data_IF_217529383752
#
_entry.id   IF_217529383752
#
_cell.length_a   1.000
_cell.length_b   1.000
_cell.length_c   1.000
_cell.angle_alpha   90.00
_cell.angle_beta   90.00
_cell.angle_gamma   90.00
#
_symmetry.space_group_name_H-M   'P 1'
#
loop_
_entity.id
_entity.type
_entity.pdbx_description
1 polymer ?
#
# COMPACT_ATOMS: atom_id res chain seq x y z
N UNK A 1 19.12 30.99 12.51
CA UNK A 1 18.14 31.00 13.84
C UNK A 1 17.42 30.08 13.44
N UNK A 2 17.85 28.38 13.62
CA UNK A 2 16.67 27.12 13.55
C UNK A 2 15.33 27.67 14.77
N UNK A 3 14.40 28.02 13.80
CA UNK A 3 13.01 28.04 14.65
C UNK A 3 12.78 27.07 15.78
N UNK A 4 12.17 27.01 16.94
CA UNK A 4 11.61 26.27 17.63
C UNK A 4 10.60 25.34 17.23
N UNK A 5 10.18 25.69 16.08
CA UNK A 5 9.11 24.84 15.35
C UNK A 5 9.37 23.94 14.30
N UNK A 6 10.18 23.72 14.28
CA UNK A 6 10.84 23.15 13.17
C UNK A 6 10.99 21.70 13.06
N UNK A 7 11.55 21.45 14.38
CA UNK A 7 11.85 19.98 15.16
C UNK A 7 10.92 19.39 14.68
N UNK A 8 9.65 19.17 14.94
CA UNK A 8 8.24 18.59 15.05
C UNK A 8 8.09 18.37 13.66
N UNK A 9 8.05 19.02 12.97
CA UNK A 9 8.05 19.11 11.22
C UNK A 9 9.02 18.34 10.46
N UNK A 10 10.37 18.37 10.50
CA UNK A 10 11.33 17.40 10.35
C UNK A 10 11.29 16.42 10.60
N UNK A 11 10.62 15.87 11.88
CA UNK A 11 10.06 14.44 12.50
C UNK A 11 9.35 14.30 11.89
N UNK A 12 8.13 14.71 11.11
CA UNK A 12 7.19 14.65 10.53
C UNK A 12 7.44 13.52 9.23
N UNK A 13 8.40 14.60 8.53
CA UNK A 13 9.17 14.17 7.12
C UNK A 13 10.09 12.89 7.30
N UNK A 14 10.60 12.96 8.46
CA UNK A 14 11.34 11.69 9.07
C UNK A 14 10.53 10.13 9.00
N UNK A 15 9.38 10.52 9.77
CA UNK A 15 8.52 9.33 9.98
C UNK A 15 7.40 8.74 8.41
N UNK A 16 7.08 10.24 7.84
CA UNK A 16 6.67 9.84 6.72
C UNK A 16 7.69 8.56 5.48
N UNK A 17 9.14 9.45 5.53
CA UNK A 17 9.58 8.61 5.05
C UNK A 17 9.98 6.99 5.05
N UNK A 18 10.12 7.12 6.82
CA UNK A 18 10.55 6.04 6.94
C UNK A 18 9.42 4.58 6.84
N UNK A 19 7.70 5.21 7.18
CA UNK A 19 6.69 4.86 6.52
C UNK A 19 6.32 4.36 5.17
N UNK A 20 7.19 5.03 4.07
CA UNK A 20 7.35 4.87 2.94
C UNK A 20 7.93 3.58 2.48
N UNK A 21 9.14 3.23 3.46
CA UNK A 21 10.31 2.13 3.54
C UNK A 21 9.24 0.79 3.85
N UNK A 22 7.94 1.39 5.17
CA UNK A 22 8.05 0.35 5.97
C UNK A 22 6.81 -0.21 4.83
N UNK A 23 6.19 0.78 3.97
CA UNK A 23 4.29 0.50 3.13
C UNK A 23 5.17 -0.24 2.30
N UNK A 24 6.70 -0.18 1.50
CA UNK A 24 6.87 -1.10 0.54
C UNK A 24 7.39 -2.20 0.88
N UNK A 25 7.32 -2.23 2.50
CA UNK A 25 7.80 -4.08 2.72
C UNK A 25 6.63 -4.24 2.85
N UNK A 26 5.68 -3.96 4.15
CA UNK A 26 4.30 -4.81 3.79
C UNK A 26 3.58 -4.81 2.00
N UNK A 27 3.88 -3.84 1.23
CA UNK A 27 3.38 -4.84 -0.29
C UNK A 27 4.01 -5.54 -0.36
N UNK A 28 5.54 -5.93 -0.67
CA UNK A 28 6.03 -7.34 -0.76
C UNK A 28 5.70 -8.07 -0.14
N UNK A 29 5.44 -8.50 1.07
CA UNK A 29 5.29 -9.25 2.10
C UNK A 29 3.57 -9.64 2.04
N UNK A 30 2.70 -8.58 1.62
CA UNK A 30 1.29 -8.95 0.48
C UNK A 30 1.57 -10.24 -0.73
N UNK A 31 2.27 -9.65 -1.02
CA UNK A 31 3.11 -10.75 -2.21
C UNK A 31 3.40 -12.35 -2.04
N UNK A 32 4.30 -11.89 -1.27
CA UNK A 32 4.35 -13.28 -0.35
C UNK A 32 3.94 -14.16 0.14
N UNK A 33 2.96 -13.64 0.95
CA UNK A 33 1.48 -14.26 1.72
C UNK A 33 0.89 -14.83 0.65
N UNK A 34 0.66 -14.21 -0.33
CA UNK A 34 -0.45 -15.03 -1.30
C UNK A 34 0.39 -16.22 -1.68
N UNK A 35 1.69 -16.25 -2.55
CA UNK A 35 2.28 -16.83 -2.89
C UNK A 35 2.86 -18.30 -2.04
N UNK A 36 2.65 -17.71 -0.44
CA UNK A 36 3.33 -19.28 0.61
C UNK A 36 1.80 -19.43 0.69
N UNK A 37 0.62 -19.19 0.49
CA UNK A 37 -0.75 -19.81 0.87
C UNK A 37 -1.00 -20.23 -0.62
N UNK A 38 -0.76 -20.07 -1.61
CA UNK A 38 -0.75 -21.23 -3.01
C UNK A 38 0.08 -22.28 -2.33
N UNK A 39 1.45 -21.92 -2.72
CA UNK A 39 2.35 -22.80 -2.91
C UNK A 39 2.77 -23.73 -2.13
N UNK A 40 2.02 -23.44 -0.41
CA UNK A 40 2.42 -24.82 0.57
C UNK A 40 1.34 -25.12 0.83
N UNK A 41 -0.12 -24.53 0.33
CA UNK A 41 -1.35 -25.42 0.74
C UNK A 41 -2.11 -24.77 2.09
N UNK A 42 -1.29 -24.56 3.22
CA UNK A 42 -1.73 -24.10 4.20
C UNK A 42 -2.13 -22.52 4.02
N UNK A 43 -3.60 -22.36 4.56
CA UNK A 43 -4.80 -21.48 4.26
C UNK A 43 -4.48 -20.20 5.32
N UNK A 44 -3.57 -20.60 6.22
CA UNK A 44 -3.21 -19.42 7.07
C UNK A 44 -2.27 -18.05 6.35
N UNK A 45 -1.52 -18.64 5.76
CA UNK A 45 -0.85 -17.32 5.33
C UNK A 45 -2.19 -16.73 3.86
N UNK A 46 -3.11 -17.60 3.40
CA UNK A 46 -3.57 -16.46 2.75
C UNK A 46 -4.67 -15.91 4.25
N UNK A 47 -5.07 -16.22 5.12
CA UNK A 47 -6.00 -15.43 6.29
C UNK A 47 -4.53 -14.31 6.66
N UNK A 48 -3.43 -14.27 6.77
CA UNK A 48 -2.71 -13.17 6.77
C UNK A 48 -2.55 -12.45 5.71
N UNK A 49 -2.85 -12.55 4.55
CA UNK A 49 -2.86 -12.15 3.48
C UNK A 49 -3.81 -11.07 3.36
N UNK A 50 -5.13 -11.92 3.37
CA UNK A 50 -6.75 -11.24 2.87
C UNK A 50 -7.13 -10.50 4.37
N UNK A 51 -6.66 -10.38 5.65
CA UNK A 51 -7.09 -9.83 7.08
C UNK A 51 -6.64 -9.31 7.69
N UNK A 52 -5.14 -9.06 8.07
CA UNK A 52 -4.11 -8.87 8.49
C UNK A 52 -2.90 -7.77 8.04
N UNK A 53 -2.34 -8.34 7.14
CA UNK A 53 -1.52 -7.34 6.09
C UNK A 53 -2.20 -6.53 4.84
N UNK A 54 -3.16 -6.88 4.96
CA UNK A 54 -3.93 -5.97 3.99
C UNK A 54 -4.54 -4.82 4.67
N UNK A 55 -5.15 -5.04 6.12
CA UNK A 55 -5.04 -3.82 6.71
C UNK A 55 -4.10 -2.83 6.70
N UNK A 56 -3.00 -3.18 7.72
CA UNK A 56 -1.76 -2.39 7.31
C UNK A 56 -1.34 -1.86 6.16
N UNK A 57 -1.33 -2.30 4.76
CA UNK A 57 -1.24 -1.74 3.36
C UNK A 57 -2.78 -0.94 3.10
N UNK A 58 -3.89 -0.98 3.56
CA UNK A 58 -5.19 0.18 3.51
C UNK A 58 -4.65 1.16 4.17
N UNK A 59 -4.47 1.15 5.86
CA UNK A 59 -4.37 2.01 6.52
C UNK A 59 -2.89 3.26 6.78
N UNK A 60 -2.02 2.36 6.74
CA UNK A 60 -0.75 3.03 6.40
C UNK A 60 -1.03 4.05 6.01
N UNK A 61 -1.10 4.41 4.01
CA UNK A 61 -0.71 5.28 3.43
C UNK A 61 -1.74 6.34 3.88
N UNK A 62 -3.04 5.94 4.80
CA UNK A 62 -3.98 7.33 4.84
C UNK A 62 -2.81 7.76 6.58
N UNK A 63 -2.53 7.16 7.26
CA UNK A 63 -1.78 7.60 8.32
C UNK A 63 -0.64 8.72 7.50
N UNK A 64 -0.21 7.86 6.53
CA UNK A 64 1.27 8.72 5.98
C UNK A 64 0.53 9.85 5.41
N UNK A 65 -0.62 10.14 3.99
CA UNK A 65 -0.93 11.23 4.08
C UNK A 65 -0.86 12.48 5.36
N UNK A 66 -1.74 11.85 6.00
CA UNK A 66 -1.81 13.34 7.05
C UNK A 66 -0.55 13.24 7.56
N UNK A 67 0.59 12.49 7.97
CA UNK A 67 1.76 12.67 8.46
C UNK A 67 2.00 13.70 7.30
N UNK A 68 2.40 13.06 5.96
CA UNK A 68 3.06 14.03 5.25
C UNK A 68 2.37 15.74 4.41
N UNK A 69 1.32 15.26 4.85
CA UNK A 69 0.97 16.83 4.77
C UNK A 69 1.08 17.77 5.83
N UNK A 70 0.95 17.37 7.19
CA UNK A 70 1.67 18.38 7.96
C UNK A 70 3.53 18.50 8.14
N UNK A 71 4.07 18.04 7.17
CA UNK A 71 5.45 17.59 7.13
C UNK A 71 5.69 18.64 5.76
N UNK A 72 4.54 18.75 4.97
CA UNK A 72 4.89 19.89 3.85
C UNK A 72 5.36 18.99 2.75
N UNK A 73 4.91 17.75 2.80
CA UNK A 73 5.06 16.95 1.41
C UNK A 73 4.08 17.53 0.11
N UNK A 74 5.17 17.44 -0.94
CA UNK A 74 4.28 17.81 -2.13
C UNK A 74 3.07 17.08 -3.00
N UNK A 75 1.91 17.86 -2.98
CA UNK A 75 0.13 17.53 -3.43
C UNK A 75 0.39 16.09 -4.32
N UNK A 76 1.26 16.04 -5.02
CA UNK A 76 1.74 14.53 -6.27
C UNK A 76 2.16 13.54 -5.10
N UNK A 77 2.66 13.81 -4.48
CA UNK A 77 3.29 12.94 -3.51
C UNK A 77 2.24 11.85 -2.70
N UNK A 78 1.33 13.05 -2.28
CA UNK A 78 0.59 12.82 -1.12
C UNK A 78 -1.09 11.93 -1.60
N UNK A 79 -0.94 12.53 -2.86
CA UNK A 79 -1.98 11.83 -3.75
C UNK A 79 -1.88 10.15 -4.10
N UNK A 80 -0.69 9.92 -4.48
CA UNK A 80 0.26 9.03 -4.86
C UNK A 80 0.17 8.17 -3.76
N UNK A 81 0.19 8.74 -2.43
CA UNK A 81 0.67 7.81 -0.65
C UNK A 81 -0.92 7.02 -0.90
N UNK A 82 -2.05 8.36 -0.65
CA UNK A 82 -3.07 8.02 -0.34
C UNK A 82 -3.90 6.92 -1.89
N UNK A 83 -3.38 7.02 -2.89
CA UNK A 83 -3.96 5.91 -3.56
C UNK A 83 -3.59 4.68 -3.67
N UNK A 84 -2.76 4.38 -2.66
CA UNK A 84 -2.62 2.91 -2.78
C UNK A 84 -4.03 2.19 -1.70
N UNK A 85 -4.09 3.19 -0.86
CA UNK A 85 -5.76 2.31 -0.49
C UNK A 85 -6.26 2.72 -1.22
N UNK A 86 -6.81 3.50 -2.47
CA UNK A 86 -7.98 3.34 -3.54
C UNK A 86 -7.63 2.31 -3.96
N UNK A 87 -6.55 1.55 -4.20
CA UNK A 87 -6.11 1.02 -5.21
C UNK A 87 -6.13 -0.92 -4.39
N UNK A 88 -6.41 -0.45 -2.69
CA UNK A 88 -6.79 -1.89 -2.01
C UNK A 88 -8.43 -1.63 -2.00
N UNK A 89 -9.02 -0.48 -2.35
CA UNK A 89 -10.27 -1.00 -2.11
C UNK A 89 -10.77 -1.44 -3.73
N UNK A 90 -10.05 -1.18 -4.81
CA UNK A 90 -10.38 -1.83 -5.85
C UNK A 90 -10.01 -3.21 -5.72
N UNK A 91 -9.01 -3.46 -4.88
CA UNK A 91 -8.90 -5.18 -5.12
C UNK A 91 -10.20 -5.74 -4.47
N UNK A 92 -10.64 -5.75 -3.30
CA UNK A 92 -11.45 -5.89 -2.82
C UNK A 92 -12.97 -5.80 -3.88
N UNK A 93 -13.50 -4.81 -4.79
CA UNK A 93 -14.11 -4.84 -5.28
C UNK A 93 -13.73 -5.36 -6.59
N UNK A 94 -12.38 -6.08 -6.94
CA UNK A 94 -12.58 -7.15 -8.34
C UNK A 94 -12.64 -8.55 -7.94
N UNK A 95 -12.56 -8.52 -6.38
CA UNK A 95 -12.96 -10.16 -6.04
C UNK A 95 -14.00 -10.39 -5.96
N UNK A 96 -15.50 -9.09 -5.87
CA UNK A 96 -16.74 -9.81 -5.56
C UNK A 96 -17.41 -10.80 -6.69
N UNK A 97 -16.97 -10.88 -7.67
CA UNK A 97 -17.35 -12.02 -9.06
C UNK A 97 -16.86 -13.27 -8.34
N UNK A 98 -15.68 -13.34 -7.67
CA UNK A 98 -15.15 -14.30 -7.33
C UNK A 98 -15.95 -14.99 -5.81
N UNK A 99 -16.31 -14.14 -5.28
CA UNK A 99 -17.16 -14.56 -4.19
C UNK A 99 -18.47 -14.80 -4.19
N UNK A 100 -19.06 -14.13 -4.99
CA UNK A 100 -20.43 -14.27 -5.20
C UNK A 100 -20.86 -15.66 -6.11
N UNK A 101 -19.72 -16.15 -6.54
CA UNK A 101 -19.37 -17.43 -7.40
C UNK A 101 -20.07 -17.38 -8.99
N UNK A 102 -19.99 -16.30 -9.65
CA UNK A 102 -20.31 -16.31 -11.17
C UNK A 102 -19.64 -17.07 -11.53
N UNK A 103 -20.42 -17.71 -13.01
CA UNK A 103 -20.13 -17.78 -13.92
C UNK A 103 -19.43 -17.53 -15.27
N UNK A 104 -18.29 -18.26 -15.58
CA UNK A 104 -17.76 -17.85 -17.00
C UNK A 104 -16.64 -16.28 -16.98
N UNK A 105 -16.55 -15.85 -17.99
CA UNK A 105 -16.16 -14.42 -18.02
C UNK A 105 -16.03 -13.08 -16.90
N UNK A 106 -17.27 -13.60 -16.36
CA UNK A 106 -17.66 -12.43 -15.00
C UNK A 106 -16.60 -12.67 -13.94
N UNK A 107 -16.36 -14.12 -13.72
CA UNK A 107 -15.26 -14.63 -12.74
C UNK A 107 -14.06 -14.33 -13.28
N UNK A 108 -13.89 -14.47 -14.64
CA UNK A 108 -12.69 -14.15 -14.70
C UNK A 108 -12.02 -12.85 -14.73
N UNK A 109 -12.56 -11.77 -14.48
CA UNK A 109 -12.64 -10.67 -14.50
C UNK A 109 -12.18 -10.44 -13.20
N UNK A 110 -11.94 -11.55 -12.14
CA UNK A 110 -11.59 -11.51 -10.86
C UNK A 110 -10.09 -10.92 -10.59
N UNK A 111 -9.68 -12.15 -11.54
CA UNK A 111 -8.16 -12.30 -12.34
C UNK A 111 -7.26 -10.46 -12.33
N UNK A 112 -8.07 -9.93 -12.44
CA UNK A 112 -7.40 -8.48 -12.44
C UNK A 112 -7.08 -8.57 -10.89
N UNK A 113 -6.97 -8.56 -9.98
CA UNK A 113 -7.20 -8.59 -8.95
C UNK A 113 -5.82 -8.94 -8.73
N UNK A 114 -4.98 -9.99 -9.30
CA UNK A 114 -3.60 -10.15 -9.54
C UNK A 114 -2.55 -8.71 -9.86
N UNK A 115 -3.37 -8.27 -11.15
CA UNK A 115 -2.74 -7.13 -12.27
C UNK A 115 -2.75 -5.99 -11.32
N UNK A 116 -3.70 -5.59 -10.48
CA UNK A 116 -4.11 -4.72 -9.34
C UNK A 116 -2.85 -4.87 -8.92
N UNK A 117 -2.75 -5.66 -7.96
CA UNK A 117 -1.23 -6.68 -7.00
C UNK A 117 0.04 -5.13 -7.58
N UNK A 118 0.05 -6.11 -9.12
CA UNK A 118 1.60 -5.14 -9.90
C UNK A 118 1.22 -3.52 -9.63
N UNK A 119 -0.07 -3.12 -10.24
CA UNK A 119 -0.14 -1.67 -9.84
C UNK A 119 0.53 -0.86 -8.44
N UNK A 120 -0.05 -1.71 -7.52
CA UNK A 120 -0.18 -1.31 -5.61
C UNK A 120 1.49 -0.95 -5.66
N UNK A 121 2.32 -2.53 -6.11
CA UNK A 121 3.47 -2.63 -6.08
C UNK A 121 4.38 -1.65 -6.99
N UNK A 122 4.26 -1.05 -7.79
CA UNK A 122 5.04 0.03 -9.11
C UNK A 122 4.68 1.45 -8.52
N UNK A 123 3.25 1.78 -7.27
CA UNK A 123 2.82 2.66 -6.86
C UNK A 123 3.58 2.92 -5.44
N UNK A 124 4.14 1.46 -5.37
CA UNK A 124 4.69 1.76 -4.09
C UNK A 124 6.52 1.87 -3.99
N UNK A 125 6.96 1.36 -5.13
CA UNK A 125 8.30 1.54 -5.99
C UNK A 125 8.35 3.12 -6.39
N UNK A 126 7.30 3.82 -6.67
CA UNK A 126 7.36 5.17 -7.58
C UNK A 126 7.49 5.97 -5.80
N UNK A 127 6.73 6.07 -4.97
CA UNK A 127 7.21 6.49 -3.73
C UNK A 127 8.03 6.52 -3.32
N UNK A 128 8.87 5.41 -3.00
CA UNK A 128 10.08 4.82 -2.35
C UNK A 128 11.26 5.89 -3.03
N UNK A 129 10.91 6.08 -4.34
CA UNK A 129 12.06 6.90 -5.40
C UNK A 129 11.86 7.99 -4.79
N UNK A 130 10.68 8.76 -4.98
CA UNK A 130 10.51 10.46 -4.53
C UNK A 130 10.58 10.73 -3.04
N UNK A 131 10.51 9.50 -1.83
CA UNK A 131 11.39 9.65 -0.61
C UNK A 131 12.81 10.06 -0.51
N UNK A 132 13.79 9.06 -1.51
CA UNK A 132 14.86 9.11 -1.85
C UNK A 132 15.33 10.48 -2.60
N UNK A 133 14.93 10.60 -3.33
CA UNK A 133 15.30 12.31 -4.58
C UNK A 133 15.35 13.23 -3.79
N UNK A 134 14.23 12.99 -2.30
CA UNK A 134 14.31 14.02 -1.83
C UNK A 134 15.04 14.24 -0.31
N UNK A 135 15.80 13.37 -0.46
CA UNK A 135 16.55 13.08 1.12
C UNK A 135 17.97 13.28 0.42
N UNK A 136 18.65 13.47 -0.47
CA UNK A 136 19.77 13.80 -0.93
C UNK A 136 20.01 15.27 -1.51
#
# INVERSE_FOLDING_TARGET
MERASDGPRRLAAQTYKVGIYVLVASVLIQVMLAGMGIFSGDATYLVWHANYNSVIVFVLPLLLFGIGRYAGVDRRTLWLTVSVSGLVILQSVLLIPYHMDAPGLLRAVAGLHAVNALFIFGVAVQLLERVRERGS
#
